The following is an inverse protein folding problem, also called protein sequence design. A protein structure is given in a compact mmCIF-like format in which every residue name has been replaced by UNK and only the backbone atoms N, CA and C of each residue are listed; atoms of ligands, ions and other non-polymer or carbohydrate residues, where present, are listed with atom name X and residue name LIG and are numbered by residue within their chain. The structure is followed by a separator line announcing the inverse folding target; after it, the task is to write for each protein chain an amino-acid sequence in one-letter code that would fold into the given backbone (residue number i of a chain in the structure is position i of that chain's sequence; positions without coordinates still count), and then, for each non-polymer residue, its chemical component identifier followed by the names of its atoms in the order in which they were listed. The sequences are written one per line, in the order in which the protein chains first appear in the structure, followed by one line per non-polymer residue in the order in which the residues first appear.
data_IF_779344882363
#
_entry.id   IF_779344882363
#
_cell.length_a   1.000
_cell.length_b   1.000
_cell.length_c   1.000
_cell.angle_alpha   90.00
_cell.angle_beta   90.00
_cell.angle_gamma   90.00
#
_symmetry.space_group_name_H-M   'P 1'
#
loop_
_entity.id
_entity.type
_entity.pdbx_description
1 polymer ?
#
# COMPACT_ATOMS: atom_id res chain seq x y z
N UNK A 1 18.14 3.37 4.90
CA UNK A 1 19.37 1.95 5.09
C UNK A 1 21.06 2.09 4.14
N UNK A 2 21.07 3.24 3.76
CA UNK A 2 22.37 3.64 3.26
C UNK A 2 23.16 4.25 4.06
N UNK A 3 22.61 4.67 5.07
CA UNK A 3 23.16 5.15 6.30
C UNK A 3 23.15 4.58 7.45
N UNK A 4 22.69 3.52 7.72
CA UNK A 4 22.18 2.56 8.64
C UNK A 4 23.35 2.51 9.97
N UNK A 5 24.32 2.24 9.66
CA UNK A 5 25.80 1.82 10.53
C UNK A 5 25.70 4.13 11.06
N UNK A 6 26.01 4.52 10.23
CA UNK A 6 26.45 5.84 10.77
C UNK A 6 24.93 6.70 11.65
N UNK A 7 23.28 6.34 11.31
CA UNK A 7 22.56 6.65 11.63
C UNK A 7 22.43 6.14 13.13
N UNK A 8 22.53 4.60 13.84
CA UNK A 8 21.83 3.73 14.08
C UNK A 8 21.92 4.20 16.00
N UNK A 9 22.89 4.92 16.08
CA UNK A 9 23.39 5.20 17.55
C UNK A 9 22.67 6.85 17.73
N UNK A 10 22.14 7.34 16.90
CA UNK A 10 21.73 8.69 16.96
C UNK A 10 20.41 9.13 16.98
N UNK A 11 19.95 8.00 16.30
CA UNK A 11 18.39 8.15 15.58
C UNK A 11 17.38 6.73 15.78
N UNK A 12 16.08 6.89 16.12
CA UNK A 12 15.32 6.03 16.01
C UNK A 12 14.31 6.22 14.84
N UNK A 13 14.68 5.17 13.80
CA UNK A 13 14.19 4.98 12.46
C UNK A 13 13.41 3.75 12.40
N UNK A 14 12.78 4.11 11.19
CA UNK A 14 12.76 2.24 10.77
C UNK A 14 13.45 1.64 10.29
N UNK A 15 13.62 0.14 10.65
CA UNK A 15 14.97 -0.34 10.33
C UNK A 15 14.79 -2.10 9.77
N UNK A 16 15.47 -3.16 9.84
CA UNK A 16 15.57 -4.31 9.51
C UNK A 16 16.70 -4.54 10.44
N UNK A 17 17.61 -4.03 11.17
CA UNK A 17 18.21 -4.46 11.65
C UNK A 17 19.54 -4.39 11.46
N UNK A 18 20.22 -4.24 9.78
CA UNK A 18 21.21 -4.38 9.33
C UNK A 18 21.07 -3.37 8.29
N UNK A 19 22.24 -2.76 8.09
CA UNK A 19 22.51 -2.26 6.58
C UNK A 19 22.26 -2.94 5.44
N UNK A 20 21.23 -2.30 4.16
CA UNK A 20 20.90 -3.32 2.87
C UNK A 20 19.94 -4.12 3.30
N UNK A 21 19.64 -4.20 4.03
CA UNK A 21 18.59 -5.52 4.73
C UNK A 21 16.62 -4.42 4.52
N UNK A 22 16.60 -3.61 3.97
CA UNK A 22 15.67 -2.66 4.02
C UNK A 22 15.48 -2.94 2.66
N UNK A 23 17.12 -2.38 1.83
CA UNK A 23 17.05 -2.61 0.17
C UNK A 23 16.69 -3.94 -0.49
N UNK A 24 17.27 -4.83 0.47
CA UNK A 24 16.78 -6.37 -0.10
C UNK A 24 15.44 -6.74 -0.21
N UNK A 25 14.35 -6.04 0.79
CA UNK A 25 12.83 -6.92 0.81
C UNK A 25 12.34 -5.61 0.02
N UNK A 26 12.60 -4.56 -0.62
CA UNK A 26 12.22 -3.76 -1.75
C UNK A 26 11.90 -4.58 -2.91
N UNK A 27 12.67 -5.74 -2.83
CA UNK A 27 12.53 -6.41 -4.08
C UNK A 27 11.45 -7.23 -4.25
N UNK A 28 10.39 -7.20 -5.28
CA UNK A 28 9.05 -7.92 -5.03
C UNK A 28 8.99 -9.73 -5.20
N UNK A 29 10.21 -10.01 -6.00
CA UNK A 29 10.71 -11.31 -5.90
C UNK A 29 10.79 -11.98 -4.51
N UNK A 30 12.17 -11.30 -3.81
CA UNK A 30 11.93 -11.36 -2.24
C UNK A 30 11.11 -11.41 -1.57
N UNK A 31 10.00 -10.62 -1.78
CA UNK A 31 8.80 -10.68 -0.63
C UNK A 31 7.89 -11.88 -1.08
N UNK A 32 7.77 -11.80 -2.66
CA UNK A 32 6.75 -13.15 -3.08
C UNK A 32 7.50 -14.43 -2.32
N UNK A 33 8.72 -14.61 -2.32
CA UNK A 33 9.13 -16.35 -1.69
C UNK A 33 9.08 -16.15 -0.56
N UNK A 34 9.16 -15.14 -0.18
CA UNK A 34 9.24 -14.86 1.69
C UNK A 34 7.27 -14.97 1.80
N UNK A 35 6.50 -14.38 1.51
CA UNK A 35 4.91 -14.77 1.66
C UNK A 35 4.36 -15.88 1.46
N UNK A 36 5.20 -16.93 0.44
CA UNK A 36 4.76 -18.33 -0.24
C UNK A 36 5.79 -19.08 1.41
N UNK A 37 7.26 -18.78 1.88
CA UNK A 37 7.32 -19.63 2.85
C UNK A 37 6.89 -19.20 4.36
N UNK A 38 5.60 -18.17 4.32
CA UNK A 38 5.17 -17.52 5.40
C UNK A 38 3.89 -18.35 5.33
N UNK A 39 3.20 -19.24 4.35
CA UNK A 39 2.30 -19.12 4.57
C UNK A 39 1.02 -18.75 3.33
N UNK A 40 1.35 -17.68 3.04
CA UNK A 40 0.45 -16.54 2.25
C UNK A 40 0.37 -16.99 1.37
N UNK A 41 -0.73 -17.22 0.51
CA UNK A 41 -0.82 -17.45 -1.29
C UNK A 41 -0.61 -16.73 -1.94
N UNK A 42 -0.27 -17.22 -3.14
CA UNK A 42 0.94 -16.06 -3.77
C UNK A 42 0.41 -16.78 -5.50
N UNK A 43 0.11 -15.90 -6.04
CA UNK A 43 -0.18 -15.64 -7.73
C UNK A 43 1.63 -16.50 -8.40
N UNK A 44 1.02 -17.00 -9.38
CA UNK A 44 2.32 -17.76 -10.33
C UNK A 44 2.93 -16.96 -10.53
N UNK A 45 4.24 -16.19 -10.87
CA UNK A 45 5.35 -15.39 -11.10
C UNK A 45 6.74 -16.08 -11.51
N UNK A 46 6.84 -15.11 -12.83
CA UNK A 46 8.43 -15.50 -13.09
C UNK A 46 8.68 -13.76 -13.42
N UNK A 47 10.13 -13.89 -13.58
CA UNK A 47 10.65 -12.65 -13.89
C UNK A 47 11.74 -12.45 -14.98
N UNK A 48 11.79 -11.23 -16.03
CA UNK A 48 12.48 -11.34 -16.71
C UNK A 48 13.42 -10.48 -16.25
N UNK A 49 14.59 -10.93 -16.51
CA UNK A 49 16.10 -10.55 -16.29
C UNK A 49 16.32 -9.62 -17.42
N UNK A 50 17.49 -8.65 -16.60
CA UNK A 50 18.51 -7.72 -16.87
C UNK A 50 19.07 -8.45 -18.15
N UNK A 51 18.80 -7.67 -19.79
CA UNK A 51 19.77 -8.35 -20.99
C UNK A 51 18.69 -9.04 -21.46
N UNK A 52 17.82 -9.96 -21.12
CA UNK A 52 16.76 -10.77 -21.70
C UNK A 52 15.10 -9.63 -22.17
N UNK A 53 15.11 -10.51 -23.28
CA UNK A 53 13.51 -9.76 -24.36
C UNK A 53 12.36 -10.06 -23.88
N UNK A 54 12.83 -11.54 -23.41
CA UNK A 54 11.28 -12.12 -23.16
C UNK A 54 11.58 -12.98 -21.98
N UNK A 55 9.94 -13.99 -21.22
CA UNK A 55 9.88 -14.84 -20.79
C UNK A 55 9.04 -15.38 -20.97
N UNK A 56 9.27 -16.95 -20.94
CA UNK A 56 7.71 -17.80 -20.95
C UNK A 56 6.82 -17.87 -19.51
N UNK A 57 5.99 -17.36 -20.09
CA UNK A 57 4.91 -18.13 -19.09
C UNK A 57 3.28 -17.92 -18.94
N UNK A 58 3.20 -19.00 -18.73
CA UNK A 58 1.97 -20.30 -18.47
C UNK A 58 0.62 -19.88 -18.35
N UNK A 59 0.66 -19.13 -17.07
CA UNK A 59 -0.64 -18.34 -16.43
C UNK A 59 -1.08 -17.07 -17.38
N UNK A 60 -2.36 -16.89 -17.81
CA UNK A 60 -2.82 -15.84 -18.26
C UNK A 60 -4.22 -15.86 -18.09
N UNK A 61 -4.96 -14.57 -18.02
CA UNK A 61 -4.00 -13.16 -18.35
C UNK A 61 -2.92 -13.02 -17.24
N UNK A 62 -2.06 -12.57 -17.67
CA UNK A 62 -0.83 -11.84 -16.42
C UNK A 62 -0.54 -10.53 -16.61
N UNK A 63 0.10 -9.98 -15.18
CA UNK A 63 0.61 -8.40 -15.10
C UNK A 63 2.08 -8.50 -15.16
N UNK A 64 2.48 -7.61 -15.68
CA UNK A 64 4.07 -7.38 -15.82
C UNK A 64 4.04 -6.24 -14.88
N UNK A 65 5.05 -5.93 -14.04
CA UNK A 65 4.93 -4.26 -13.26
C UNK A 65 7.07 -4.51 -13.08
N UNK A 66 7.53 -3.10 -12.78
CA UNK A 66 8.56 -3.08 -12.51
C UNK A 66 9.00 -4.12 -10.91
N UNK A 67 10.28 -5.27 -11.02
CA UNK A 67 10.73 -5.55 -9.93
C UNK A 67 10.67 -4.76 -8.94
N UNK A 68 11.69 -3.76 -8.45
CA UNK A 68 12.07 -3.10 -7.72
C UNK A 68 10.95 -1.75 -7.87
N UNK A 69 10.39 -1.19 -6.87
CA UNK A 69 9.27 -0.30 -6.43
C UNK A 69 10.24 1.69 -6.84
N UNK A 70 11.53 1.27 -6.65
CA UNK A 70 13.01 2.45 -6.69
C UNK A 70 12.96 2.75 -8.07
N UNK A 71 13.09 1.58 -8.99
CA UNK A 71 13.98 1.51 -10.34
C UNK A 71 12.23 2.28 -11.52
N UNK A 72 11.16 1.93 -11.00
CA UNK A 72 9.73 1.92 -11.89
C UNK A 72 8.84 3.16 -11.24
N UNK A 73 8.43 3.92 -12.60
CA UNK A 73 7.10 4.52 -12.45
C UNK A 73 5.79 3.92 -12.44
N UNK A 74 5.10 3.58 -11.80
CA UNK A 74 3.28 3.20 -11.49
C UNK A 74 3.10 2.98 -12.27
N UNK A 75 2.97 3.63 -13.79
CA UNK A 75 2.91 4.01 -15.02
C UNK A 75 3.34 2.67 -15.89
N UNK A 76 4.29 2.09 -15.66
CA UNK A 76 4.86 0.79 -16.53
C UNK A 76 4.29 -0.42 -15.80
N UNK A 77 2.74 -1.13 -16.20
CA UNK A 77 2.02 -1.72 -15.53
C UNK A 77 1.07 -2.05 -17.05
N UNK A 78 1.39 -3.49 -17.60
CA UNK A 78 0.89 -4.16 -18.62
C UNK A 78 0.02 -5.29 -18.38
N UNK A 79 -1.32 -5.78 -18.94
CA UNK A 79 -2.11 -6.82 -18.51
C UNK A 79 -1.86 -7.62 -19.81
N UNK A 80 -1.54 -8.91 -19.83
CA UNK A 80 -1.78 -9.71 -21.38
C UNK A 80 -2.23 -11.01 -21.23
N UNK A 81 -3.18 -11.18 -22.41
CA UNK A 81 -3.96 -12.07 -22.11
C UNK A 81 -3.12 -13.41 -22.55
N UNK A 82 -2.11 -13.20 -23.71
CA UNK A 82 -1.44 -14.51 -24.30
C UNK A 82 0.44 -14.41 -24.23
N UNK A 83 1.16 -15.22 -24.79
CA UNK A 83 2.76 -14.40 -24.37
C UNK A 83 2.88 -13.65 -25.80
N UNK A 84 2.26 -13.62 -26.81
CA UNK A 84 2.51 -12.58 -27.66
C UNK A 84 2.31 -11.04 -27.03
N UNK A 85 1.17 -11.07 -26.32
CA UNK A 85 0.68 -9.72 -25.74
C UNK A 85 1.62 -9.79 -24.70
N UNK A 86 2.08 -10.48 -24.12
CA UNK A 86 3.20 -10.63 -22.77
C UNK A 86 4.66 -10.19 -23.14
N UNK A 87 5.21 -10.48 -24.78
CA UNK A 87 6.36 -10.23 -25.40
C UNK A 87 6.32 -8.35 -26.00
N UNK A 88 5.22 -8.20 -26.52
CA UNK A 88 4.66 -6.92 -26.80
C UNK A 88 5.04 -5.80 -25.57
N UNK A 89 4.17 -6.19 -24.66
CA UNK A 89 3.97 -5.76 -23.17
C UNK A 89 5.57 -5.67 -22.87
N UNK A 90 6.27 -6.47 -22.40
CA UNK A 90 7.67 -6.21 -22.05
C UNK A 90 8.61 -5.68 -22.84
N UNK A 91 8.49 -5.17 -24.14
CA UNK A 91 9.17 -3.92 -25.02
C UNK A 91 9.40 -2.88 -24.29
N UNK A 92 8.46 -2.33 -23.59
CA UNK A 92 7.84 -1.49 -23.08
C UNK A 92 8.64 -0.90 -21.27
N UNK A 93 8.83 -1.98 -20.98
CA UNK A 93 10.10 -1.80 -20.17
C UNK A 93 11.33 -1.50 -20.76
N UNK A 94 11.95 -1.70 -22.37
CA UNK A 94 13.27 -2.55 -22.17
C UNK A 94 14.02 -3.09 -21.39
N UNK A 95 15.52 -3.73 -22.39
CA UNK A 95 15.98 -5.21 -21.80
C UNK A 95 16.74 -4.92 -20.09
N UNK A 96 17.18 -3.72 -20.48
CA UNK A 96 18.03 -3.35 -18.70
C UNK A 96 16.52 -3.13 -17.89
N UNK A 97 15.17 -3.40 -17.93
CA UNK A 97 14.60 -3.60 -17.10
C UNK A 97 14.31 -4.85 -16.70
N UNK A 98 14.90 -5.29 -14.84
CA UNK A 98 14.07 -6.35 -14.07
C UNK A 98 12.26 -6.09 -14.50
N UNK A 99 11.82 -7.37 -14.96
CA UNK A 99 10.24 -6.97 -14.76
C UNK A 99 9.46 -8.25 -14.01
N UNK A 100 9.07 -8.18 -13.49
CA UNK A 100 7.61 -9.31 -12.49
C UNK A 100 7.28 -9.25 -13.59
N UNK A 101 6.54 -10.45 -14.40
CA UNK A 101 5.81 -11.10 -14.74
C UNK A 101 5.18 -12.13 -14.13
N UNK A 102 3.71 -11.99 -13.83
CA UNK A 102 2.62 -12.05 -12.34
C UNK A 102 1.34 -12.65 -13.34
N UNK A 103 0.60 -13.72 -12.66
CA UNK A 103 -0.95 -14.48 -13.07
C UNK A 103 -1.80 -13.22 -12.34
N UNK A 104 -2.59 -12.93 -12.91
CA UNK A 104 -3.59 -11.82 -13.00
C UNK A 104 -4.99 -12.34 -11.62
N UNK A 105 -4.65 -12.08 -10.84
CA UNK A 105 -5.61 -12.74 -9.81
C UNK A 105 -7.39 -11.12 -10.01
N UNK A 106 -7.78 -12.06 -10.62
CA UNK A 106 -9.12 -11.11 -10.47
C UNK A 106 -9.53 -11.03 -9.42
N UNK A 107 -9.51 -9.44 -8.92
CA UNK A 107 -10.19 -9.47 -7.15
C UNK A 107 -11.80 -9.13 -7.42
N UNK A 108 -11.63 -9.83 -6.16
CA UNK A 108 -13.08 -9.50 -5.78
C UNK A 108 -13.34 -7.69 -4.58
N UNK A 109 -12.21 -8.06 -3.91
CA UNK A 109 -11.50 -6.62 -3.02
C UNK A 109 -10.19 -6.66 -3.16
N UNK A 110 -9.51 -5.90 -2.34
CA UNK A 110 -8.61 -5.42 -1.65
C UNK A 110 -8.53 -5.06 -0.25
N UNK A 111 -7.28 -5.52 0.10
CA UNK A 111 -7.12 -4.84 1.72
C UNK A 111 -5.58 -4.79 1.93
N UNK A 112 -5.32 -4.20 3.18
CA UNK A 112 -4.19 -3.03 3.27
C UNK A 112 -4.17 -4.12 4.87
N UNK A 113 -3.11 -4.95 5.35
CA UNK A 113 -3.33 -5.34 6.72
C UNK A 113 -2.15 -4.24 6.89
N UNK A 114 -2.49 -3.26 8.28
CA UNK A 114 -1.52 -2.40 8.73
C UNK A 114 -1.15 -3.07 10.36
N UNK A 115 -0.30 -2.49 10.58
CA UNK A 115 0.42 -2.97 11.82
C UNK A 115 1.78 -2.30 12.39
N UNK A 116 2.13 -2.87 13.47
CA UNK A 116 4.02 -2.08 13.83
C UNK A 116 4.45 -3.48 14.36
N UNK A 117 6.00 -3.51 14.53
CA UNK A 117 6.67 -3.82 14.90
C UNK A 117 7.58 -3.25 15.72
N UNK A 118 7.60 -3.22 16.92
CA UNK A 118 8.50 -3.18 17.74
C UNK A 118 9.10 -3.68 19.26
N UNK A 119 10.20 -3.20 19.53
CA UNK A 119 10.65 -4.38 20.78
C UNK A 119 10.77 -5.84 20.76
N UNK A 120 10.14 -6.39 19.26
CA UNK A 120 9.95 -8.16 18.96
C UNK A 120 8.90 -8.15 19.12
N UNK A 121 7.89 -7.56 19.07
CA UNK A 121 6.21 -7.95 18.83
C UNK A 121 6.14 -7.43 17.82
N UNK A 122 4.77 -7.90 17.02
CA UNK A 122 4.29 -7.79 16.09
C UNK A 122 2.80 -7.66 16.53
N UNK A 123 2.15 -6.15 16.31
CA UNK A 123 0.68 -5.48 16.49
C UNK A 123 0.17 -5.38 15.37
N UNK A 124 -0.91 -5.76 15.11
CA UNK A 124 -1.85 -5.99 14.20
C UNK A 124 -3.57 -5.30 14.15
N UNK A 125 -3.82 -4.37 14.85
CA UNK A 125 -5.09 -3.91 15.44
C UNK A 125 -6.38 -4.48 14.54
N UNK A 126 -5.86 -4.42 13.16
CA UNK A 126 -6.69 -4.28 11.87
C UNK A 126 -6.28 -3.96 10.55
N UNK A 127 -6.97 -3.69 9.38
CA UNK A 127 -6.77 -3.90 8.18
C UNK A 127 -7.80 -3.18 7.32
N UNK A 128 -7.19 -2.46 6.05
CA UNK A 128 -8.33 -1.30 5.48
C UNK A 128 -8.94 -2.35 4.09
N UNK A 129 -10.07 -2.60 3.83
CA UNK A 129 -10.38 -2.77 2.92
C UNK A 129 -10.87 -1.45 1.90
N UNK A 130 -10.70 -1.85 0.48
CA UNK A 130 -10.55 -0.61 -0.02
C UNK A 130 -11.91 -0.71 -1.19
N UNK A 131 -12.64 0.65 -1.30
CA UNK A 131 -13.90 0.74 -1.96
C UNK A 131 -13.70 1.46 -3.07
N UNK A 132 -12.38 1.99 -3.39
CA UNK A 132 -12.21 3.19 -4.20
C UNK A 132 -10.68 3.02 -4.46
N UNK A 133 -10.25 3.41 -5.59
CA UNK A 133 -8.82 3.51 -5.20
C UNK A 133 -8.68 4.73 -7.08
N UNK A 134 -7.66 5.10 -6.70
CA UNK A 134 -7.08 5.86 -7.69
C UNK A 134 -5.24 5.74 -8.58
N UNK A 135 -5.12 5.18 -9.26
CA UNK A 135 -3.68 4.85 -9.52
C UNK A 135 -3.15 3.87 -8.69
N UNK A 136 -3.79 3.39 -8.35
CA UNK A 136 -3.10 2.19 -7.28
C UNK A 136 -3.16 2.44 -5.31
N UNK A 137 -3.44 3.97 -5.38
CA UNK A 137 -3.99 4.24 -4.06
C UNK A 137 -5.15 4.41 -3.19
N UNK A 138 -5.44 4.46 -2.15
CA UNK A 138 -6.75 4.45 -1.55
C UNK A 138 -7.42 5.34 -1.59
N UNK A 139 -8.58 5.69 -1.95
CA UNK A 139 -9.43 7.09 -1.69
C UNK A 139 -10.58 6.51 -1.23
N UNK A 140 -10.98 5.74 -0.91
CA UNK A 140 -12.35 5.75 -0.18
C UNK A 140 -12.01 4.17 0.48
N UNK A 141 -12.03 4.09 1.53
CA UNK A 141 -11.94 2.84 2.86
C UNK A 141 -12.53 2.42 3.69
N UNK A 142 -12.90 1.56 4.17
CA UNK A 142 -13.11 0.78 5.78
C UNK A 142 -12.43 0.12 6.28
N UNK A 143 -12.14 0.33 7.61
CA UNK A 143 -11.10 -0.14 8.48
C UNK A 143 -12.22 -1.21 9.02
N UNK A 144 -11.43 -2.22 9.14
CA UNK A 144 -12.08 -3.41 9.90
C UNK A 144 -11.05 -3.63 11.26
N UNK A 145 -11.45 -4.01 12.50
CA UNK A 145 -10.37 -4.83 13.34
C UNK A 145 -10.16 -6.08 13.15
N UNK A 146 -9.16 -6.23 13.48
CA UNK A 146 -8.72 -7.46 13.17
C UNK A 146 -9.48 -9.24 13.14
N UNK A 147 -9.92 -9.29 14.41
CA UNK A 147 -10.91 -10.50 14.49
C UNK A 147 -11.85 -10.44 13.46
N UNK A 148 -12.02 -9.32 11.89
CA UNK A 148 -12.79 -9.67 10.67
C UNK A 148 -11.45 -10.57 9.95
N UNK A 149 -10.42 -10.73 9.84
CA UNK A 149 -9.41 -11.37 9.41
C UNK A 149 -9.59 -12.94 9.95
N UNK A 150 -9.40 -13.59 8.92
CA UNK A 150 -9.03 -15.19 9.34
C UNK A 150 -7.52 -15.17 9.97
N UNK A 151 -7.85 -15.83 11.04
CA UNK A 151 -6.45 -15.85 11.97
C UNK A 151 -5.06 -16.20 11.34
N UNK A 152 -5.29 -17.31 10.27
CA UNK A 152 -4.15 -17.89 9.67
C UNK A 152 -3.45 -16.73 8.23
N UNK A 153 -3.84 -15.84 8.09
CA UNK A 153 -3.82 -14.71 7.33
C UNK A 153 -2.87 -13.82 8.54
N UNK A 154 -3.49 -13.64 9.49
CA UNK A 154 -3.40 -12.50 10.45
C UNK A 154 -1.81 -13.41 10.93
N UNK A 155 -1.81 -15.03 11.60
CA UNK A 155 -0.06 -15.61 11.72
C UNK A 155 0.50 -15.67 10.49
N UNK A 156 0.44 -15.67 9.21
CA UNK A 156 1.43 -15.50 7.95
C UNK A 156 1.61 -13.97 8.04
N UNK A 157 1.03 -12.96 8.27
CA UNK A 157 1.56 -11.77 7.99
C UNK A 157 2.48 -11.45 9.41
N UNK A 158 2.17 -11.51 10.59
CA UNK A 158 3.25 -11.92 11.36
C UNK A 158 4.47 -12.50 11.26
N UNK A 159 4.33 -13.60 10.97
CA UNK A 159 5.94 -14.19 10.88
C UNK A 159 7.04 -13.49 9.09
N UNK A 160 5.77 -13.10 8.61
CA UNK A 160 6.52 -12.61 7.47
C UNK A 160 7.45 -11.40 7.68
N UNK A 161 6.31 -10.38 8.75
CA UNK A 161 7.49 -9.41 9.34
C UNK A 161 8.73 -9.47 10.63
N UNK A 162 8.26 -10.86 10.61
CA UNK A 162 8.84 -10.94 11.61
C UNK A 162 10.66 -12.16 11.01
N UNK A 163 10.12 -12.40 9.75
CA UNK A 163 11.49 -13.10 9.15
C UNK A 163 12.30 -11.67 8.21
N UNK A 164 11.70 -10.92 8.02
CA UNK A 164 12.21 -10.05 7.69
C UNK A 164 12.93 -8.73 8.72
N UNK A 165 12.83 -9.42 10.07
CA UNK A 165 13.70 -8.39 11.08
C UNK A 165 13.13 -7.05 10.77
N UNK A 166 12.00 -6.50 10.62
CA UNK A 166 11.42 -5.31 10.51
C UNK A 166 10.77 -5.04 11.95
N UNK A 167 11.63 -3.41 12.05
CA UNK A 167 11.36 -2.85 13.17
C UNK A 167 10.19 -0.91 12.47
N UNK A 168 9.04 -1.03 12.95
CA UNK A 168 8.14 -0.18 12.31
C UNK A 168 7.21 -0.15 12.01
N UNK A 169 6.31 0.96 11.39
CA UNK A 169 4.90 0.42 11.08
C UNK A 169 5.31 -0.29 9.78
N UNK A 170 4.31 -1.10 8.87
CA UNK A 170 4.23 -1.50 7.67
C UNK A 170 3.01 -1.60 7.40
N UNK A 171 2.32 -1.71 6.00
CA UNK A 171 1.28 -2.24 5.13
C UNK A 171 1.11 -3.02 4.49
N UNK A 172 0.62 -4.42 4.65
CA UNK A 172 0.76 -5.59 3.69
C UNK A 172 -0.36 -5.50 2.53
N UNK A 173 -0.47 -5.41 1.38
CA UNK A 173 -1.48 -5.91 0.15
C UNK A 173 -1.58 -6.89 0.04
N UNK A 174 -2.89 -7.40 0.09
CA UNK A 174 -3.51 -8.43 -0.13
C UNK A 174 -5.23 -8.72 -1.22
N UNK A 175 -4.79 -9.39 -2.18
CA UNK A 175 -6.13 -9.63 -2.63
C UNK A 175 -7.20 -10.57 -2.46
N UNK A 176 -8.24 -10.44 -2.24
CA UNK A 176 -8.95 -11.21 -2.21
C UNK A 176 -9.84 -11.92 -3.16
N UNK A 177 -9.57 -13.19 -3.21
CA UNK A 177 -10.22 -13.99 -4.60
C UNK A 177 -10.03 -15.49 -4.24
N UNK A 178 -12.09 -15.86 -5.45
CA UNK A 178 -11.52 -16.83 -4.80
C UNK A 178 -11.66 -17.87 -3.51
N UNK A 179 -11.89 -17.19 -2.32
CA UNK A 179 -12.31 -17.16 -1.04
C UNK A 179 -10.24 -17.59 -0.30
N UNK A 180 -9.76 -16.97 -1.10
CA UNK A 180 -7.83 -16.89 -0.75
C UNK A 180 -7.64 -15.67 -0.47
N UNK A 181 -6.65 -14.83 0.19
CA UNK A 181 -5.69 -13.86 0.61
C UNK A 181 -4.57 -13.99 -0.46
N UNK A 182 -4.47 -13.29 -2.04
CA UNK A 182 -3.43 -13.48 -2.09
C UNK A 182 -1.89 -12.17 -2.41
N UNK A 183 -1.12 -12.60 -1.95
CA UNK A 183 0.02 -11.46 -1.23
C UNK A 183 -0.09 -10.66 -2.74
N UNK A 184 0.47 -9.41 -2.26
CA UNK A 184 0.72 -8.33 -3.47
C UNK A 184 1.71 -7.62 -3.42
N UNK A 185 2.36 -7.13 -2.23
CA UNK A 185 3.34 -6.31 -1.60
C UNK A 185 3.45 -5.78 0.10
N UNK A 186 4.41 -6.12 -0.10
CA UNK A 186 4.29 -4.94 1.67
C UNK A 186 5.49 -4.02 1.19
N UNK A 187 4.79 -2.80 1.84
CA UNK A 187 5.22 -1.72 2.43
C UNK A 187 6.31 -1.12 3.83
N UNK A 188 7.13 -1.39 4.28
CA UNK A 188 7.88 -1.32 5.07
C UNK A 188 8.26 0.07 5.48
N UNK A 189 6.94 0.92 5.61
CA UNK A 189 6.74 2.51 6.10
C UNK A 189 6.22 2.58 6.91
N UNK A 190 5.83 3.56 7.02
CA UNK A 190 4.77 4.54 7.77
C UNK A 190 3.26 4.62 6.41
N UNK A 191 2.38 4.29 6.28
CA UNK A 191 1.47 4.35 5.03
C UNK A 191 0.43 5.81 5.32
N UNK A 192 -0.33 6.55 4.53
CA UNK A 192 -1.10 7.44 4.81
C UNK A 192 -2.02 6.99 5.27
N UNK A 193 -2.62 5.79 5.36
CA UNK A 193 -3.77 5.17 5.65
C UNK A 193 -4.13 5.10 7.36
N UNK A 194 -2.54 4.87 8.17
CA UNK A 194 -2.38 5.24 9.21
C UNK A 194 -2.81 5.68 10.22
N UNK A 195 -3.73 6.92 9.58
CA UNK A 195 -4.41 8.47 10.36
C UNK A 195 -5.63 7.59 10.46
N UNK A 196 -6.21 7.48 9.73
CA UNK A 196 -7.71 6.53 9.55
C UNK A 196 -7.36 5.54 11.13
N UNK A 197 -6.39 4.58 11.51
CA UNK A 197 -6.29 4.06 12.91
C UNK A 197 -6.46 4.49 14.41
N UNK A 198 -5.89 6.11 14.07
CA UNK A 198 -5.66 6.99 14.84
C UNK A 198 -7.04 7.37 15.30
N UNK A 199 -7.74 7.69 14.23
CA UNK A 199 -9.43 7.94 14.39
C UNK A 199 -10.02 6.88 14.83
N UNK A 200 -9.75 5.53 14.74
CA UNK A 200 -10.66 4.40 15.02
C UNK A 200 -10.60 4.01 16.63
N UNK A 201 -9.16 4.81 16.87
CA UNK A 201 -9.05 4.39 18.64
C UNK A 201 -7.69 3.56 18.54
N UNK A 202 -6.73 3.64 17.56
CA UNK A 202 -5.32 3.27 17.58
C UNK A 202 -4.31 4.05 17.27
N UNK A 203 -3.66 4.01 17.92
CA UNK A 203 -2.93 5.08 17.44
C UNK A 203 -0.78 4.83 17.20
N UNK A 204 -1.17 3.65 16.52
CA UNK A 204 0.24 2.83 15.96
C UNK A 204 1.52 4.19 16.07
N UNK A 205 1.62 5.15 15.15
CA UNK A 205 2.55 6.16 15.54
C UNK A 205 2.86 6.42 16.60
N UNK A 206 2.32 6.55 17.28
CA UNK A 206 2.71 7.08 18.84
C UNK A 206 3.35 5.97 19.42
N UNK A 207 2.35 4.68 19.49
CA UNK A 207 2.60 3.42 20.13
C UNK A 207 4.48 3.14 20.00
N UNK A 208 4.41 3.12 18.58
CA UNK A 208 6.14 3.39 17.65
C UNK A 208 7.06 4.32 19.06
N UNK A 209 6.45 5.62 18.67
CA UNK A 209 7.81 6.99 19.19
C UNK A 209 8.01 6.36 20.97
N UNK A 210 6.23 6.04 21.66
CA UNK A 210 6.68 5.86 23.20
C UNK A 210 7.53 4.54 23.22
N UNK A 211 7.15 3.60 22.67
CA UNK A 211 8.01 2.36 22.64
C UNK A 211 9.52 2.78 22.65
N UNK A 212 9.99 3.44 21.84
CA UNK A 212 11.35 4.00 21.58
C UNK A 212 12.03 4.44 22.58
N UNK A 213 10.99 5.58 23.07
CA UNK A 213 11.63 6.57 24.36
C UNK A 213 11.12 5.60 25.63
N UNK A 214 11.18 3.86 25.28
CA UNK A 214 11.25 3.18 26.78
C UNK A 214 10.05 3.69 27.26
N UNK A 215 8.85 4.28 27.04
CA UNK A 215 7.32 4.70 27.61
C UNK A 215 6.50 3.32 27.37
N UNK A 216 5.41 3.68 28.37
CA UNK A 216 4.32 2.10 27.96
C UNK A 216 3.61 3.06 27.07
N UNK A 217 3.26 2.22 25.93
CA UNK A 217 3.05 2.26 24.38
C UNK A 217 1.83 1.51 24.43
N UNK A 218 1.47 0.01 25.29
CA UNK A 218 0.20 -0.98 25.44
C UNK A 218 -1.15 0.28 25.68
N UNK A 219 -0.83 1.00 25.83
CA UNK A 219 -2.39 2.30 26.49
C UNK A 219 -2.91 2.85 24.89
N UNK A 220 -1.63 2.92 24.18
CA UNK A 220 -2.30 3.21 22.39
C UNK A 220 -2.80 1.70 21.64
N UNK A 221 -2.59 0.60 22.24
CA UNK A 221 -2.59 -0.29 20.95
C UNK A 221 -3.59 -1.35 21.70
N UNK A 222 -3.81 -1.14 23.43
CA UNK A 222 -4.69 -2.47 24.18
C UNK A 222 -6.29 -1.46 23.43
N UNK A 223 -6.75 -0.27 22.98
CA UNK A 223 -8.34 0.00 22.57
C UNK A 223 -8.56 -0.89 21.53
N UNK A 224 -9.90 -1.51 21.37
CA UNK A 224 -10.59 -1.83 20.17
C UNK A 224 -10.83 -0.72 19.41
N UNK A 225 -9.92 -1.52 17.97
CA UNK A 225 -10.53 -0.58 16.92
C UNK A 225 -11.87 -0.47 16.52
N UNK A 226 -12.25 0.26 16.20
CA UNK A 226 -13.73 0.89 15.36
C UNK A 226 -13.77 0.56 14.43
N UNK A 227 -14.66 0.06 13.61
CA UNK A 227 -15.13 0.04 12.44
C UNK A 227 -15.20 1.55 11.58
N UNK A 228 -14.41 2.16 10.91
CA UNK A 228 -14.77 3.49 10.32
C UNK A 228 -15.20 3.18 8.97
N UNK A 229 -15.26 4.65 8.53
CA UNK A 229 -15.33 4.63 6.90
C UNK A 229 -13.87 5.63 6.91
N UNK A 230 -13.25 5.82 6.06
CA UNK A 230 -11.98 7.02 5.38
C UNK A 230 -11.63 7.38 4.35
N UNK A 231 -11.39 8.75 3.75
CA UNK A 231 -11.77 9.05 2.43
C UNK A 231 -10.48 10.14 2.05
N UNK A 232 -10.07 10.11 1.11
CA UNK A 232 -9.11 11.09 1.10
C UNK A 232 -9.97 11.95 -0.06
N UNK A 233 -10.71 13.09 0.09
CA UNK A 233 -11.45 13.62 -0.06
C UNK A 233 -11.28 14.65 -1.66
N UNK A 234 -10.37 15.02 -1.66
CA UNK A 234 -9.87 16.00 -2.27
C UNK A 234 -9.29 15.01 -3.55
N UNK A 235 -8.61 13.42 -3.57
CA UNK A 235 -8.40 12.23 -4.42
C UNK A 235 -9.83 11.90 -4.99
N UNK A 236 -10.38 11.67 -4.03
CA UNK A 236 -11.47 10.59 -4.30
C UNK A 236 -12.87 11.65 -5.08
N UNK A 237 -13.15 12.65 -5.33
CA UNK A 237 -13.44 13.47 -5.95
C UNK A 237 -13.64 13.23 -7.31
N UNK A 238 -12.29 12.86 -7.29
CA UNK A 238 -12.12 12.82 -8.87
C UNK A 238 -12.53 11.75 -9.87
N UNK A 239 -13.45 10.92 -8.96
CA UNK A 239 -14.33 9.76 -9.33
C UNK A 239 -15.65 10.35 -10.27
N UNK A 240 -16.06 11.64 -9.33
CA UNK A 240 -17.20 12.26 -10.05
C UNK A 240 -16.64 13.11 -11.10
N UNK A 241 -15.85 13.44 -11.24
CA UNK A 241 -15.03 14.59 -12.35
C UNK A 241 -15.13 13.21 -13.81
N UNK A 242 -14.69 12.35 -13.23
CA UNK A 242 -14.72 10.98 -14.29
C UNK A 242 -15.80 10.05 -14.82
N UNK A 243 -16.65 10.95 -13.91
CA UNK A 243 -18.44 10.01 -14.09
C UNK A 243 -18.06 8.88 -13.64
N UNK A 244 -17.69 7.81 -13.21
CA UNK A 244 -17.50 6.85 -12.42
C UNK A 244 -18.57 6.78 -10.75
N UNK A 245 -18.93 7.97 -10.54
CA UNK A 245 -19.90 7.96 -9.28
C UNK A 245 -20.38 9.16 -9.43
N UNK A 246 -21.63 9.19 -9.16
CA UNK A 246 -22.72 10.68 -8.93
C UNK A 246 -22.13 11.36 -7.93
N UNK A 247 -22.49 13.10 -8.14
CA UNK A 247 -21.85 13.87 -7.17
C UNK A 247 -23.20 13.72 -5.62
N UNK A 248 -23.44 12.75 -5.95
CA UNK A 248 -24.80 12.59 -4.59
C UNK A 248 -24.45 11.61 -4.15
N UNK A 249 -23.82 10.20 -4.68
CA UNK A 249 -23.18 9.08 -4.14
C UNK A 249 -22.17 9.57 -3.22
N UNK A 250 -20.98 10.50 -4.06
CA UNK A 250 -20.05 10.80 -3.31
C UNK A 250 -20.34 11.49 -1.87
N UNK A 251 -21.47 12.31 -2.05
CA UNK A 251 -21.46 12.91 -0.81
C UNK A 251 -22.41 12.08 0.18
N UNK A 252 -22.76 11.21 -0.47
CA UNK A 252 -23.28 9.86 1.28
C UNK A 252 -22.25 9.24 1.69
N UNK A 253 -21.24 8.75 1.01
CA UNK A 253 -20.29 8.35 1.10
C UNK A 253 -19.39 9.24 2.35
N UNK A 254 -18.88 10.76 1.59
CA UNK A 254 -18.16 11.44 2.59
C UNK A 254 -18.94 11.66 3.66
N UNK A 255 -20.06 11.96 3.74
CA UNK A 255 -20.88 11.89 5.03
C UNK A 255 -20.71 11.22 5.90
N UNK A 256 -20.28 10.07 5.64
CA UNK A 256 -20.47 8.62 6.52
C UNK A 256 -19.18 7.87 6.87
N UNK A 257 -17.91 9.45 6.21
CA UNK A 257 -16.30 9.07 6.82
C UNK A 257 -16.22 9.50 8.39
N UNK A 258 -15.99 9.24 9.05
CA UNK A 258 -15.10 9.34 10.30
C UNK A 258 -13.82 10.02 10.41
N UNK A 259 -13.30 9.21 9.17
CA UNK A 259 -11.19 9.97 9.08
C UNK A 259 -11.32 10.03 7.74
N UNK A 260 -11.21 11.74 7.78
CA UNK A 260 -11.00 12.83 6.62
C UNK A 260 -9.43 13.22 6.26
N UNK A 261 -9.03 12.73 5.21
CA UNK A 261 -7.36 13.18 5.12
C UNK A 261 -7.03 14.83 5.12
N UNK A 262 -8.01 15.46 4.36
CA UNK A 262 -7.02 16.39 4.59
C UNK A 262 -8.16 17.88 5.27
N UNK A 263 -9.79 17.28 5.95
CA UNK A 263 -10.62 18.19 6.46
C UNK A 263 -10.43 17.95 8.12
N UNK A 264 -10.19 18.77 8.78
CA UNK A 264 -9.86 18.50 10.64
C UNK A 264 -10.21 19.83 10.77
N UNK A 265 -11.56 19.83 11.47
CA UNK A 265 -11.97 20.92 12.09
C UNK A 265 -11.24 21.93 13.08
N UNK A 266 -10.48 21.31 13.44
CA UNK A 266 -9.60 22.17 14.64
C UNK A 266 -8.32 22.41 13.42
N UNK A 267 -8.36 22.36 12.80
CA UNK A 267 -6.76 23.20 11.91
C UNK A 267 -7.54 22.98 10.61
N UNK A 268 -8.32 23.92 9.96
CA UNK A 268 -8.40 23.92 8.65
C UNK A 268 -7.58 24.35 7.61
N UNK A 269 -6.03 25.18 7.79
CA UNK A 269 -5.11 25.62 7.00
C UNK A 269 -4.98 24.31 5.85
N UNK A 270 -4.67 23.36 6.20
CA UNK A 270 -4.41 22.24 5.39
C UNK A 270 -5.01 21.89 3.93
N UNK A 271 -6.07 21.75 4.98
CA UNK A 271 -7.28 21.58 4.21
C UNK A 271 -7.72 22.64 2.79
N UNK A 272 -7.56 24.09 3.22
CA UNK A 272 -7.74 25.83 2.67
C UNK A 272 -6.76 25.37 1.41
N UNK A 273 -5.51 24.84 1.73
CA UNK A 273 -3.91 25.25 1.03
C UNK A 273 -4.19 24.11 -0.28
N UNK A 274 -4.80 22.96 0.17
CA UNK A 274 -4.58 21.76 -0.81
C UNK A 274 -5.74 22.07 -1.42
N UNK A 275 -7.11 22.07 -1.28
CA UNK A 275 -8.61 22.51 -1.87
C UNK A 275 -7.82 23.80 -2.88
N UNK A 276 -6.89 24.61 -2.60
CA UNK A 276 -6.90 25.81 -3.45
C UNK A 276 -5.69 24.71 -4.70
N UNK A 277 -4.24 24.34 -4.33
CA UNK A 277 -3.75 23.93 -4.99
C UNK A 277 -4.39 22.73 -6.20
N UNK A 278 -5.28 21.75 -5.91
CA UNK A 278 -6.34 20.86 -5.94
C UNK A 278 -6.96 21.53 -7.36
N UNK A 279 -7.81 22.91 -7.11
CA UNK A 279 -8.60 23.55 -7.68
C UNK A 279 -7.39 24.27 -9.04
N UNK A 280 -6.35 24.68 -8.58
CA UNK A 280 -5.62 25.76 -9.69
C UNK A 280 -4.78 24.67 -10.21
N UNK A 281 -4.48 23.27 -9.92
CA UNK A 281 -3.80 22.23 -10.72
C UNK A 281 -5.16 21.85 -11.55
N UNK A 282 -6.62 21.80 -11.91
CA UNK A 282 -7.23 21.78 -12.76
C UNK A 282 -7.24 22.78 -13.29
N UNK A 283 -7.50 23.62 -12.71
CA UNK A 283 -7.75 24.52 -13.90
C UNK A 283 -6.24 25.19 -15.37
N UNK A 284 -5.26 24.69 -14.35
CA UNK A 284 -4.24 24.97 -15.72
C UNK A 284 -4.25 23.82 -16.62
N UNK A 285 -4.44 22.62 -16.33
CA UNK A 285 -4.72 21.42 -17.39
C UNK A 285 -5.92 22.04 -17.86
N UNK A 286 -7.00 22.68 -17.47
CA UNK A 286 -7.95 23.17 -18.57
C UNK A 286 -7.11 23.74 -19.72
N UNK A 287 -6.86 24.85 -19.46
CA UNK A 287 -6.05 25.97 -19.89
C UNK A 287 -4.93 25.10 -21.02
N UNK A 288 -4.44 24.72 -20.61
CA UNK A 288 -2.77 23.75 -21.13
C UNK A 288 -3.87 23.37 -22.36
N UNK A 289 -4.80 22.43 -21.70
CA UNK A 289 -5.93 21.53 -22.91
C UNK A 289 -6.13 22.55 -24.34
N UNK A 290 -6.90 23.67 -23.90
CA UNK A 290 -7.33 24.88 -24.48
C UNK A 290 -6.20 25.51 -25.71
N UNK A 291 -4.64 25.09 -25.40
CA UNK A 291 -3.89 26.11 -25.93
C UNK A 291 -4.00 28.33 -25.66
N UNK A 292 -4.46 27.98 -24.36
CA UNK A 292 -4.73 29.10 -24.10
C UNK A 292 -3.50 29.90 -23.35
N UNK A 293 -2.27 29.59 -23.13
CA UNK A 293 -1.28 29.87 -22.69
C UNK A 293 0.02 29.84 -23.88
#
# INVERSE_FOLDING_TARGET
DIYYDELKDYYHFFNAGEKGRMTHFMDKQVQVKLAEQCGLCVPKSSVKEEGVASVQFDSYPCICKPLSSIAGQKSQICISQNQEELNNGLKGFGTQARVQVQEFVKREYEIVVVGLRVNGETIIPGFIRKLRDRMGGTTFATIYPVSKLPKQVTDSVKRFVKEVNYEGLFGMELIYAANKYYFVETNLRNDATTFAFSVAGVNLPLAYVKAKLGEDYHVEISKNLRQINSMVELTDITHVMKLHISFYRWLKDRSKCESLYFYDKEDMKPYRIAKRQFVMGYVNRVLHKLHLK
#
